data_IF_293082481887
#
_entry.id   IF_293082481887
#
_cell.length_a   1.000
_cell.length_b   1.000
_cell.length_c   1.000
_cell.angle_alpha   90.00
_cell.angle_beta   90.00
_cell.angle_gamma   90.00
#
_symmetry.space_group_name_H-M   'P 1'
#
loop_
_entity.id
_entity.type
_entity.pdbx_description
1 polymer ?
#
# COMPACT_ATOMS: atom_id res chain seq x y z
N UNK A 1 6.77 -35.02 27.26
CA UNK A 1 7.14 -33.76 28.00
C UNK A 1 8.59 -34.11 27.14
N UNK A 2 8.52 -32.57 26.69
CA UNK A 2 10.00 -31.75 26.92
C UNK A 2 10.69 -31.92 25.27
N UNK A 3 10.41 -31.20 24.63
CA UNK A 3 11.13 -29.53 25.08
C UNK A 3 10.63 -28.76 23.55
N UNK A 4 10.44 -27.43 23.07
CA UNK A 4 10.31 -26.62 22.40
C UNK A 4 11.82 -26.46 22.28
N UNK A 5 12.71 -26.16 21.43
CA UNK A 5 14.04 -25.48 20.94
C UNK A 5 14.24 -24.71 19.54
N UNK A 6 13.26 -24.23 18.70
CA UNK A 6 13.97 -23.35 17.74
C UNK A 6 13.12 -21.73 17.33
N UNK A 7 13.08 -21.10 18.35
CA UNK A 7 12.59 -20.20 18.81
C UNK A 7 13.83 -19.39 19.00
N UNK A 8 15.05 -19.28 18.99
CA UNK A 8 15.87 -18.52 19.15
C UNK A 8 17.26 -18.73 18.57
N UNK A 9 17.51 -17.38 17.56
CA UNK A 9 18.35 -17.02 16.99
C UNK A 9 18.10 -15.54 16.80
N UNK A 10 17.16 -14.75 16.41
CA UNK A 10 17.20 -13.66 16.27
C UNK A 10 17.11 -12.90 16.92
N UNK A 11 17.15 -12.89 18.39
CA UNK A 11 16.64 -11.62 19.47
C UNK A 11 18.15 -10.72 19.85
N UNK A 12 19.41 -11.30 19.28
CA UNK A 12 20.59 -9.90 19.82
C UNK A 12 20.86 -9.32 18.81
N UNK A 13 20.47 -8.58 17.93
CA UNK A 13 20.32 -7.67 16.99
C UNK A 13 19.10 -6.69 17.15
N UNK A 14 18.49 -5.51 18.27
CA UNK A 14 17.65 -4.93 17.95
C UNK A 14 16.89 -4.36 16.95
N UNK A 15 16.73 -5.60 16.09
CA UNK A 15 15.87 -4.86 14.83
C UNK A 15 14.82 -5.55 15.20
N UNK A 16 13.55 -4.07 15.62
CA UNK A 16 12.48 -4.26 15.87
C UNK A 16 11.83 -5.66 14.49
N UNK A 17 10.75 -6.48 14.78
CA UNK A 17 10.38 -6.84 13.70
C UNK A 17 9.07 -5.87 13.30
N UNK A 18 9.82 -4.84 12.31
CA UNK A 18 8.67 -4.09 11.71
C UNK A 18 7.81 -5.24 11.01
N UNK A 19 6.89 -4.46 10.39
CA UNK A 19 5.63 -5.48 9.33
C UNK A 19 6.21 -5.86 8.32
N UNK A 20 7.37 -6.29 8.18
CA UNK A 20 8.22 -7.03 6.95
C UNK A 20 6.97 -8.21 6.58
N UNK A 21 6.36 -7.89 5.52
CA UNK A 21 6.18 -9.32 4.35
C UNK A 21 7.12 -10.43 4.99
N UNK A 22 6.77 -11.68 5.20
CA UNK A 22 7.63 -12.97 5.66
C UNK A 22 7.79 -13.22 3.84
N UNK A 23 9.01 -13.86 3.79
CA UNK A 23 9.02 -14.45 2.44
C UNK A 23 8.52 -15.14 1.33
N UNK A 24 7.23 -15.98 2.36
CA UNK A 24 5.80 -16.57 1.99
C UNK A 24 4.80 -15.36 1.51
N UNK A 25 4.37 -14.13 1.82
CA UNK A 25 3.54 -13.94 1.94
C UNK A 25 3.67 -13.50 0.51
N UNK A 26 2.29 -13.16 -0.50
CA UNK A 26 1.55 -13.05 -1.42
C UNK A 26 1.02 -11.59 -1.96
N UNK A 27 1.76 -10.68 -2.30
CA UNK A 27 1.21 -9.54 -2.75
C UNK A 27 -0.75 -9.64 -3.57
N UNK A 28 -1.70 -9.01 -2.33
CA UNK A 28 -2.91 -9.83 -2.58
C UNK A 28 -3.77 -9.07 -3.90
N UNK A 29 -2.80 -7.57 -4.08
CA UNK A 29 -2.96 -6.15 -4.71
C UNK A 29 -3.67 -6.55 -6.17
N UNK A 30 -2.63 -7.47 -6.71
CA UNK A 30 -2.56 -7.88 -7.93
C UNK A 30 -3.96 -8.35 -8.27
N UNK A 31 -4.87 -9.16 -7.46
CA UNK A 31 -6.69 -9.70 -7.90
C UNK A 31 -7.24 -8.55 -7.73
N UNK A 32 -7.19 -7.74 -7.14
CA UNK A 32 -8.01 -6.64 -6.94
C UNK A 32 -8.18 -5.67 -7.96
N UNK A 33 -9.40 -4.74 -8.02
CA UNK A 33 -9.54 -3.56 -9.02
C UNK A 33 -8.73 -2.33 -8.64
N UNK A 34 -8.36 -1.45 -9.21
CA UNK A 34 -7.53 0.03 -8.87
C UNK A 34 -8.77 0.83 -9.61
N UNK A 35 -8.86 2.18 -8.84
CA UNK A 35 -9.85 3.27 -9.19
C UNK A 35 -8.94 4.35 -8.42
N UNK A 36 -9.37 5.59 -9.69
CA UNK A 36 -8.07 6.64 -9.23
C UNK A 36 -8.93 7.79 -9.46
N UNK A 37 -8.70 8.81 -8.60
CA UNK A 37 -9.83 10.31 -8.37
C UNK A 37 -9.46 11.00 -10.02
N UNK A 38 -8.98 11.33 -10.81
CA UNK A 38 -8.93 11.36 -11.91
C UNK A 38 -7.53 10.35 -12.87
N UNK A 39 -7.97 10.88 -13.87
CA UNK A 39 -6.38 9.61 -14.44
C UNK A 39 -5.77 10.92 -15.87
N UNK A 40 -4.46 10.94 -15.50
CA UNK A 40 -3.46 11.85 -16.45
C UNK A 40 -2.97 10.73 -17.46
N UNK A 41 -3.78 10.73 -18.78
CA UNK A 41 -3.81 9.87 -19.47
C UNK A 41 -2.10 9.52 -20.27
N UNK A 42 -2.28 8.37 -20.39
CA UNK A 42 -2.27 7.06 -20.12
C UNK A 42 -2.15 6.33 -18.96
N UNK A 43 -2.04 6.88 -18.06
CA UNK A 43 -1.68 6.39 -16.63
C UNK A 43 -2.60 5.65 -15.53
N UNK A 44 -3.28 4.79 -16.17
CA UNK A 44 -4.26 4.49 -15.54
C UNK A 44 -3.92 4.07 -14.14
N UNK A 45 -5.33 3.46 -13.13
CA UNK A 45 -4.89 3.07 -11.57
C UNK A 45 -4.43 2.06 -11.76
N UNK A 46 -4.80 0.59 -12.42
CA UNK A 46 -4.15 -0.55 -12.37
C UNK A 46 -2.59 -1.05 -12.51
N UNK A 47 -2.08 0.22 -13.58
CA UNK A 47 -0.67 0.13 -13.38
C UNK A 47 0.28 -0.29 -11.73
N UNK A 48 -0.49 0.18 -10.93
CA UNK A 48 -0.10 0.32 -9.55
C UNK A 48 -0.21 -0.77 -8.69
N UNK A 49 -0.71 -1.73 -9.76
CA UNK A 49 -1.06 -3.21 -9.32
C UNK A 49 -0.79 -4.22 -10.06
N UNK A 50 0.42 -3.76 -11.52
CA UNK A 50 -0.06 -4.49 -12.35
C UNK A 50 1.49 -5.64 -12.26
N UNK A 51 2.20 -5.46 -11.03
CA UNK A 51 3.50 -6.52 -10.71
C UNK A 51 4.18 -5.97 -10.66
N UNK A 52 4.90 -5.26 -11.66
CA UNK A 52 5.96 -4.23 -11.94
C UNK A 52 6.32 -3.19 -11.77
N UNK A 53 7.52 -3.07 -10.92
CA UNK A 53 8.05 -2.04 -9.74
C UNK A 53 9.17 -0.66 -10.55
N UNK A 54 9.13 -0.91 -12.01
CA UNK A 54 10.09 -0.05 -12.25
C UNK A 54 9.46 1.56 -12.21
N UNK A 55 10.34 2.02 -11.14
CA UNK A 55 9.97 3.61 -10.59
C UNK A 55 10.24 4.38 -11.75
N UNK A 56 10.91 4.20 -13.21
CA UNK A 56 10.87 5.14 -13.95
C UNK A 56 9.92 5.33 -14.77
N UNK A 57 9.02 6.80 -14.75
CA UNK A 57 7.87 7.26 -14.89
C UNK A 57 7.74 6.95 -16.94
N UNK A 58 8.93 6.68 -17.24
CA UNK A 58 8.54 6.49 -18.86
C UNK A 58 8.84 5.10 -19.06
N UNK A 59 8.84 4.04 -18.32
CA UNK A 59 8.04 2.87 -18.09
C UNK A 59 6.62 2.51 -18.62
N UNK A 60 6.42 3.25 -18.09
CA UNK A 60 4.90 3.09 -18.53
C UNK A 60 4.23 2.42 -17.17
N UNK A 61 4.98 2.29 -16.04
CA UNK A 61 3.97 1.32 -14.97
C UNK A 61 3.81 2.06 -14.07
N UNK A 62 3.71 3.45 -13.65
CA UNK A 62 2.99 3.92 -13.00
C UNK A 62 1.37 4.65 -13.13
N UNK A 63 1.00 4.82 -12.15
CA UNK A 63 -0.47 5.49 -12.25
C UNK A 63 -0.23 7.01 -12.18
N UNK A 64 -0.68 7.51 -12.79
CA UNK A 64 -0.89 9.61 -12.09
C UNK A 64 -2.53 10.01 -12.22
N UNK A 65 -2.31 10.58 -11.51
CA UNK A 65 -3.91 11.57 -11.28
C UNK A 65 -3.66 13.03 -12.26
N UNK A 66 -4.53 13.56 -12.13
CA UNK A 66 -3.99 14.93 -12.99
C UNK A 66 -3.79 16.00 -11.46
N UNK A 67 -2.97 16.92 -11.83
CA UNK A 67 -2.75 17.84 -10.79
C UNK A 67 -4.65 18.13 -10.32
N UNK A 68 -4.36 18.22 -8.85
CA UNK A 68 -6.22 18.66 -8.03
C UNK A 68 -6.06 18.64 -6.97
N UNK A 69 -7.24 18.67 -6.34
CA UNK A 69 -6.91 18.73 -5.18
C UNK A 69 -7.20 17.37 -4.21
N UNK A 70 -6.74 16.85 -3.13
CA UNK A 70 -6.71 16.02 -2.62
C UNK A 70 -6.82 14.58 -3.19
N UNK A 71 -6.00 14.32 -4.45
CA UNK A 71 -5.96 13.08 -4.97
C UNK A 71 -5.78 11.72 -3.95
N UNK A 72 -6.28 10.74 -4.83
CA UNK A 72 -6.69 9.38 -4.28
C UNK A 72 -6.38 8.69 -5.61
N UNK A 73 -6.11 7.22 -4.60
CA UNK A 73 -6.07 6.10 -5.17
C UNK A 73 -6.51 5.07 -4.28
N UNK A 74 -7.52 4.16 -5.56
CA UNK A 74 -8.35 3.10 -3.96
C UNK A 74 -7.86 1.59 -4.80
N UNK A 75 -8.10 1.01 -3.96
CA UNK A 75 -7.96 -0.37 -4.37
C UNK A 75 -9.03 -1.46 -3.67
N UNK A 76 -9.45 -2.13 -4.39
CA UNK A 76 -11.03 -3.04 -4.07
C UNK A 76 -10.26 -4.09 -3.90
N UNK A 77 -9.71 -4.58 -3.05
CA UNK A 77 -9.33 -6.38 -2.84
C UNK A 77 -10.51 -7.16 -2.83
N UNK A 78 -12.15 -7.10 -3.35
CA UNK A 78 -12.91 -7.69 -3.71
C UNK A 78 -13.38 -8.73 -2.10
N UNK A 79 -12.95 -8.75 -1.21
CA UNK A 79 -12.83 -9.46 0.24
C UNK A 79 -12.27 -8.55 0.87
N UNK A 80 -13.01 -8.64 2.34
CA UNK A 80 -12.34 -8.26 3.54
C UNK A 80 -10.75 -9.25 3.63
N UNK A 81 -9.68 -8.56 4.12
CA UNK A 81 -8.97 -8.71 4.66
C UNK A 81 -7.88 -8.35 6.56
N UNK A 82 -7.36 -9.05 6.99
CA UNK A 82 -6.56 -8.63 7.88
C UNK A 82 -5.24 -7.75 7.16
N UNK A 83 -4.74 -6.34 6.95
CA UNK A 83 -3.81 -5.68 6.48
C UNK A 83 -2.73 -5.90 7.45
N UNK A 84 -1.48 -6.29 7.14
CA UNK A 84 -0.40 -6.34 7.83
C UNK A 84 0.04 -5.25 7.49
N UNK A 85 0.34 -5.56 6.36
CA UNK A 85 1.34 -4.20 5.86
C UNK A 85 0.86 -3.68 4.36
N UNK A 86 1.41 -2.52 3.83
CA UNK A 86 1.46 -1.91 2.14
C UNK A 86 2.80 -1.11 2.07
N UNK A 87 3.21 -2.00 0.54
CA UNK A 87 4.16 -1.52 -0.24
C UNK A 87 4.36 -0.55 -0.86
N UNK A 88 4.56 0.44 -1.26
CA UNK A 88 4.85 1.29 -1.95
C UNK A 88 6.04 1.82 -2.55
N UNK A 89 5.90 1.23 -4.11
CA UNK A 89 7.11 2.00 -5.33
C UNK A 89 6.55 3.17 -6.01
N UNK A 90 7.75 4.36 -5.26
CA UNK A 90 7.62 5.51 -5.70
C UNK A 90 8.32 5.90 -6.76
N UNK A 91 7.60 6.93 -7.40
CA UNK A 91 8.65 7.49 -8.96
C UNK A 91 10.07 7.64 -8.35
N UNK A 92 10.79 7.58 -9.08
CA UNK A 92 12.18 8.13 -8.66
C UNK A 92 13.10 8.85 -9.70
N UNK A 93 12.49 9.32 -10.98
CA UNK A 93 13.44 9.92 -11.99
C UNK A 93 13.10 11.16 -11.90
N UNK A 94 12.03 11.24 -11.22
CA UNK A 94 11.62 13.25 -10.90
C UNK A 94 10.50 13.27 -9.97
N UNK A 95 10.54 14.34 -9.01
CA UNK A 95 9.54 14.57 -7.95
C UNK A 95 9.23 13.61 -6.75
N UNK A 96 10.35 12.78 -6.18
CA UNK A 96 9.60 11.67 -5.14
C UNK A 96 9.23 12.25 -4.26
N UNK A 97 9.26 14.10 -3.83
CA UNK A 97 9.02 14.24 -2.94
C UNK A 97 7.45 14.59 -2.43
N UNK A 98 6.85 14.60 -4.06
CA UNK A 98 5.22 14.62 -4.19
C UNK A 98 4.50 13.34 -3.36
N UNK A 99 5.40 12.18 -3.05
CA UNK A 99 4.81 11.22 -1.94
C UNK A 99 4.43 11.60 -0.57
N UNK A 100 5.11 12.60 -0.17
CA UNK A 100 5.45 12.88 1.28
C UNK A 100 4.00 13.70 1.59
N UNK A 101 3.63 13.17 3.03
CA UNK A 101 2.02 13.67 3.90
C UNK A 101 1.01 12.56 2.86
N UNK A 102 1.53 11.64 2.07
CA UNK A 102 0.43 10.48 1.68
C UNK A 102 -0.12 9.91 2.48
N UNK A 103 -1.50 9.56 3.22
CA UNK A 103 -2.16 9.05 3.63
C UNK A 103 -2.27 7.53 3.55
N UNK A 104 -2.37 6.56 4.09
CA UNK A 104 -2.74 4.92 3.66
C UNK A 104 -4.00 4.71 4.72
N UNK A 105 -5.14 4.69 3.98
CA UNK A 105 -6.23 4.28 4.49
C UNK A 105 -6.97 2.88 4.35
N UNK A 106 -7.61 2.31 5.13
CA UNK A 106 -8.28 1.07 5.61
C UNK A 106 -9.36 1.17 5.75
N UNK A 107 -10.38 0.52 4.91
CA UNK A 107 -12.09 1.11 5.07
C UNK A 107 -12.71 -0.88 4.52
N UNK A 108 -14.19 -0.85 5.28
CA UNK A 108 -14.88 -1.71 4.91
C UNK A 108 -15.71 -1.58 3.99
N UNK A 109 -16.69 -0.25 4.03
CA UNK A 109 -17.63 0.20 3.26
C UNK A 109 -16.90 1.15 2.44
N UNK A 110 -17.75 1.30 1.08
CA UNK A 110 -17.65 2.83 0.20
C UNK A 110 -17.75 3.98 0.86
N UNK A 111 -18.89 4.06 2.55
CA UNK A 111 -19.31 5.26 2.77
C UNK A 111 -17.71 6.19 4.11
N UNK A 112 -16.65 6.00 3.34
CA UNK A 112 -15.35 6.80 3.87
C UNK A 112 -15.12 6.74 5.16
N UNK A 113 -15.74 5.67 5.82
CA UNK A 113 -14.95 5.15 7.18
C UNK A 113 -13.74 4.54 7.25
N UNK A 114 -13.09 5.18 6.40
CA UNK A 114 -11.44 4.81 6.26
C UNK A 114 -10.77 5.02 7.67
N UNK A 115 -9.69 4.17 8.00
CA UNK A 115 -8.94 4.20 9.07
C UNK A 115 -7.36 4.31 8.73
N UNK A 116 -6.67 5.64 8.94
CA UNK A 116 -5.36 5.88 8.43
C UNK A 116 -4.18 4.63 9.19
N UNK A 117 -3.87 3.92 8.24
CA UNK A 117 -3.32 2.55 9.26
C UNK A 117 -1.72 3.12 8.89
N UNK A 118 -0.93 4.07 7.72
CA UNK A 118 0.13 4.98 8.22
C UNK A 118 0.37 6.13 7.14
N UNK A 119 1.14 6.57 7.62
CA UNK A 119 1.35 8.13 6.59
C UNK A 119 3.00 7.84 6.04
N UNK A 120 2.85 8.42 4.44
CA UNK A 120 4.35 8.50 3.97
C UNK A 120 5.12 10.06 4.74
N UNK A 121 6.27 9.71 5.19
CA UNK A 121 6.82 11.09 6.02
C UNK A 121 8.23 10.88 5.11
N UNK A 122 8.80 10.05 4.91
CA UNK A 122 10.06 9.76 3.84
C UNK A 122 9.77 9.07 2.54
N UNK A 123 10.58 9.81 1.50
CA UNK A 123 10.37 9.49 0.43
C UNK A 123 11.29 9.41 -0.01
N UNK A 124 12.63 9.54 0.67
CA UNK A 124 14.15 8.83 0.39
C UNK A 124 14.31 7.72 0.98
N UNK A 125 13.28 6.33 1.05
CA UNK A 125 13.27 5.43 0.52
C UNK A 125 12.40 4.50 -0.49
N UNK A 126 12.58 4.21 -1.27
CA UNK A 126 12.17 3.43 -2.26
C UNK A 126 12.61 1.75 -2.56
N UNK A 127 11.37 0.58 -2.21
CA UNK A 127 10.07 1.27 -1.85
C UNK A 127 9.98 1.30 -0.27
N UNK A 128 8.84 1.99 -0.01
CA UNK A 128 8.22 3.00 1.33
C UNK A 128 7.26 1.37 2.10
N UNK A 129 7.99 1.17 3.21
CA UNK A 129 6.85 0.21 3.64
C UNK A 129 5.95 0.57 4.76
N UNK A 130 4.65 0.74 5.00
CA UNK A 130 3.59 1.01 6.23
C UNK A 130 3.25 -0.37 6.59
N UNK A 131 3.33 0.00 7.95
CA UNK A 131 2.77 -0.93 8.93
C UNK A 131 0.81 -0.76 9.14
N UNK A 132 0.76 -1.97 8.62
CA UNK A 132 -1.24 -1.88 8.80
C UNK A 132 -1.50 -2.47 10.44
N UNK A 133 -0.68 -3.31 10.91
CA UNK A 133 -1.06 -3.45 12.36
C UNK A 133 -2.54 -4.63 11.92
N UNK A 134 -2.79 -5.49 11.05
CA UNK A 134 -3.71 -6.27 10.80
C UNK A 134 -4.90 -5.92 10.39
N UNK A 135 -4.90 -4.67 10.36
CA UNK A 135 -6.33 -3.47 10.52
C UNK A 135 -7.31 -4.29 9.39
N UNK A 136 -8.22 -4.44 9.88
CA UNK A 136 -9.10 -4.96 8.57
C UNK A 136 -10.29 -3.86 7.67
N UNK A 137 -9.57 -4.86 6.39
CA UNK A 137 -10.24 -3.85 5.25
C UNK A 137 -10.88 -5.08 4.16
N UNK A 138 -11.44 -3.80 3.23
CA UNK A 138 -11.67 -4.67 1.91
C UNK A 138 -11.16 -3.71 1.06
N UNK A 139 -11.33 -2.25 1.25
CA UNK A 139 -10.59 -1.09 0.53
C UNK A 139 -9.13 -0.36 0.98
N UNK A 140 -8.30 -0.07 0.38
CA UNK A 140 -7.05 0.78 0.73
C UNK A 140 -7.27 1.77 -0.20
N UNK A 141 -7.03 2.86 0.08
CA UNK A 141 -6.75 4.08 -0.52
C UNK A 141 -5.90 5.00 0.29
N UNK A 142 -4.96 5.43 -1.09
CA UNK A 142 -4.08 6.61 -0.67
C UNK A 142 -4.37 7.95 -1.15
N UNK A 143 -4.46 8.48 -0.46
CA UNK A 143 -4.84 10.01 -0.41
C UNK A 143 -3.39 10.82 -0.08
N UNK A 144 -3.41 11.98 -1.04
CA UNK A 144 -2.33 13.22 -0.46
C UNK A 144 -3.64 14.34 0.20
N UNK A 145 -3.62 14.30 1.40
CA UNK A 145 -4.38 15.47 2.09
C UNK A 145 -4.17 17.11 1.76
N UNK A 146 -4.01 17.70 0.64
CA UNK A 146 -3.81 18.59 0.39
C UNK A 146 -4.09 19.24 -1.01
N UNK A 147 -4.05 20.54 -0.99
CA UNK A 147 -4.56 21.11 -2.40
C UNK A 147 -3.45 20.80 -3.62
N UNK A 148 -3.80 21.00 -5.37
CA UNK A 148 -3.04 21.17 -6.20
C UNK A 148 -1.66 19.98 -6.17
N UNK A 149 -2.45 18.33 -6.22
CA UNK A 149 -1.11 18.04 -5.88
C UNK A 149 -1.63 16.67 -7.08
N UNK A 150 -0.37 16.22 -7.29
CA UNK A 150 -0.30 15.09 -8.43
C UNK A 150 -0.04 13.32 -7.52
N UNK A 151 -0.54 12.35 -7.65
CA UNK A 151 -0.67 11.11 -6.54
C UNK A 151 0.32 10.37 -7.97
N UNK A 152 1.48 10.04 -8.05
CA UNK A 152 2.01 9.02 -8.63
C UNK A 152 2.47 7.72 -7.70
N UNK A 153 1.88 6.49 -8.43
CA UNK A 153 2.18 5.37 -7.72
C UNK A 153 2.69 4.19 -8.65
N UNK A 154 4.11 3.81 -8.87
CA UNK A 154 4.56 3.22 -9.39
C UNK A 154 4.27 1.62 -9.33
N UNK A 155 4.09 1.24 -8.00
CA UNK A 155 3.64 -0.46 -7.46
C UNK A 155 3.25 -0.14 -6.28
N UNK A 156 1.52 -0.72 -5.62
CA UNK A 156 1.32 -1.10 -4.39
C UNK A 156 1.02 -2.04 -3.99
N UNK A 157 1.82 -2.63 -3.32
CA UNK A 157 1.88 -4.24 -2.86
C UNK A 157 1.02 -4.57 -1.23
N UNK A 158 0.02 -4.53 -1.48
CA UNK A 158 -0.35 -5.11 0.01
C UNK A 158 -0.35 -6.86 0.27
N UNK A 159 0.18 -6.96 1.46
CA UNK A 159 0.08 -7.68 2.46
C UNK A 159 -0.98 -8.58 3.52
N UNK A 160 -1.60 -9.48 3.78
CA UNK A 160 -2.71 -9.70 4.78
C UNK A 160 -2.64 -11.26 4.65
N UNK A 161 -4.15 -11.27 5.49
CA UNK A 161 -5.05 -13.17 5.53
C UNK A 161 -6.00 -12.77 4.88
N UNK A 162 -7.29 -13.08 5.18
CA UNK A 162 -7.98 -13.25 4.84
C UNK A 162 -9.23 -13.22 5.97
N UNK A 163 -9.97 -12.04 6.22
CA UNK A 163 -10.66 -12.14 7.26
C UNK A 163 -11.68 -13.15 7.40
N UNK A 164 -11.75 -14.12 8.41
CA UNK A 164 -12.03 -15.09 8.79
C UNK A 164 -13.99 -14.68 8.87
N UNK A 165 -15.02 -15.08 8.83
CA UNK A 165 -16.03 -15.01 8.90
C UNK A 165 -16.24 -14.92 10.42
N UNK A 166 -16.43 -14.67 11.29
CA UNK A 166 -17.14 -15.08 12.78
C UNK A 166 -18.29 -16.38 12.36
N UNK A 167 -17.99 -17.72 12.05
CA UNK A 167 -19.26 -18.49 12.20
C UNK A 167 -19.85 -18.01 13.77
N UNK A 168 -21.14 -17.78 13.53
CA UNK A 168 -22.22 -17.56 14.97
C UNK A 168 -22.28 -18.87 15.38
#
# INVERSE_FOLDING_TARGET
MKLRLCWAVCALLGLAWGCMPTPRARNIAINGQATQKSTHNPDTPDKAIDGNRDSNYSKMSCSCTNEEDWPWWKLDLKRTYKISSVIVTNRNDSYPERLNGTQIQVGNSLDNNYEVCGTITNTSSNPIHICCNDRGGRYISLVIPRNKSTLTLCEVQVFGRLARKKTC
#
